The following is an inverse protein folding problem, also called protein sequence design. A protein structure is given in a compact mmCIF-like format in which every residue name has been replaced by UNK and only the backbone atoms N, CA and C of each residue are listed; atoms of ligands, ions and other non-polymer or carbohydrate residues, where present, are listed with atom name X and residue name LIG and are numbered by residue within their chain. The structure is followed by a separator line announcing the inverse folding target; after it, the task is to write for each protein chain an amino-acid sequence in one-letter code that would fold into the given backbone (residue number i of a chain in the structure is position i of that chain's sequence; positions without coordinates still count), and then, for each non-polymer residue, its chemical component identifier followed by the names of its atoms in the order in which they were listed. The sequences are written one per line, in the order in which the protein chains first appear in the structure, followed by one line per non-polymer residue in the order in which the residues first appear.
data_IF_699284314152
#
_entry.id   IF_699284314152
#
_cell.length_a   1.000
_cell.length_b   1.000
_cell.length_c   1.000
_cell.angle_alpha   90.00
_cell.angle_beta   90.00
_cell.angle_gamma   90.00
#
_symmetry.space_group_name_H-M   'P 1'
#
loop_
_entity.id
_entity.type
_entity.pdbx_description
1 polymer ?
#
# COMPACT_ATOMS: atom_id res chain seq x y z
N UNK A 1 -26.51 8.96 10.58
CA UNK A 1 -25.82 7.16 9.85
C UNK A 1 -24.25 7.60 10.37
N UNK A 2 -23.77 6.44 11.04
CA UNK A 2 -22.50 6.39 11.45
C UNK A 2 -21.40 5.40 10.44
N UNK A 3 -20.38 6.42 10.03
CA UNK A 3 -19.32 5.80 9.29
C UNK A 3 -18.46 4.80 10.03
N UNK A 4 -18.42 3.24 10.24
CA UNK A 4 -17.29 2.76 10.35
C UNK A 4 -16.19 2.14 9.75
N UNK A 5 -15.14 2.67 10.15
CA UNK A 5 -14.36 2.19 8.73
C UNK A 5 -13.10 1.27 9.86
N UNK A 6 -12.28 0.07 9.29
CA UNK A 6 -11.37 -0.72 10.44
C UNK A 6 -10.47 -1.31 8.73
N UNK A 7 -9.12 -0.45 9.57
CA UNK A 7 -8.09 -1.02 8.32
C UNK A 7 -7.66 -1.72 9.04
N UNK A 8 -6.89 -3.13 8.38
CA UNK A 8 -6.66 -4.20 8.50
C UNK A 8 -5.41 -4.20 7.71
N UNK A 9 -4.15 -4.86 8.22
CA UNK A 9 -2.79 -4.99 7.05
C UNK A 9 -1.92 -6.17 7.99
N UNK A 10 -1.13 -6.77 6.64
CA UNK A 10 -0.26 -7.88 7.28
C UNK A 10 1.03 -7.43 6.28
N UNK A 11 2.04 -7.52 6.76
CA UNK A 11 3.47 -7.48 6.00
C UNK A 11 4.44 -8.35 6.49
N UNK A 12 5.31 -8.61 5.28
CA UNK A 12 6.05 -9.58 5.52
C UNK A 12 7.48 -9.08 4.56
N UNK A 13 8.26 -9.54 5.40
CA UNK A 13 9.72 -9.34 4.92
C UNK A 13 10.65 -10.48 4.58
N UNK A 14 11.44 -10.50 3.12
CA UNK A 14 12.23 -11.02 2.85
C UNK A 14 13.52 -10.70 2.54
N UNK A 15 14.80 -11.11 2.52
CA UNK A 15 16.12 -10.97 2.05
C UNK A 15 16.13 -11.36 0.28
N UNK A 16 16.80 -10.25 -0.09
CA UNK A 16 16.46 -10.30 -1.71
C UNK A 16 17.74 -9.62 -2.22
N UNK A 17 18.35 -10.07 -3.82
CA UNK A 17 19.40 -9.44 -4.27
C UNK A 17 18.60 -7.96 -4.90
N UNK A 18 18.79 -7.15 -4.48
CA UNK A 18 18.13 -5.89 -5.56
C UNK A 18 19.01 -5.36 -6.33
N UNK A 19 19.23 -4.63 -7.69
CA UNK A 19 19.75 -4.62 -8.68
C UNK A 19 20.02 -3.45 -8.14
N UNK A 20 21.06 -2.61 -8.91
CA UNK A 20 22.04 -1.23 -9.04
C UNK A 20 20.69 -0.37 -9.45
N UNK A 21 20.64 -0.61 -10.38
CA UNK A 21 19.78 0.61 -11.05
C UNK A 21 18.51 0.71 -10.39
N UNK A 22 17.27 -0.14 -9.60
CA UNK A 22 16.32 -0.25 -9.01
C UNK A 22 15.73 -1.42 -10.04
N UNK A 23 14.43 -1.63 -9.39
CA UNK A 23 13.37 -3.27 -10.02
C UNK A 23 12.91 -2.44 -10.94
N UNK A 24 12.63 -0.99 -11.17
CA UNK A 24 11.45 -0.69 -12.45
C UNK A 24 11.76 -0.19 -13.69
N UNK A 25 13.42 -0.59 -14.12
CA UNK A 25 14.32 -0.83 -14.96
C UNK A 25 14.50 -1.85 -15.20
N UNK A 26 13.51 -2.38 -16.86
CA UNK A 26 13.91 -4.02 -17.32
C UNK A 26 15.01 -4.30 -17.43
N UNK A 27 15.82 -4.28 -16.59
CA UNK A 27 17.45 -4.62 -16.82
C UNK A 27 17.96 -5.90 -16.17
N UNK A 28 17.62 -7.26 -16.62
CA UNK A 28 18.18 -8.15 -15.76
C UNK A 28 19.76 -9.17 -15.47
N UNK A 29 19.94 -8.58 -14.47
CA UNK A 29 21.11 -9.44 -13.87
C UNK A 29 20.64 -9.79 -12.39
N UNK A 30 19.79 -11.35 -12.40
CA UNK A 30 19.73 -11.30 -10.85
C UNK A 30 21.17 -11.56 -10.50
N UNK A 31 22.22 -12.15 -11.30
CA UNK A 31 23.60 -12.66 -10.74
C UNK A 31 24.45 -11.50 -9.94
N UNK A 32 24.12 -10.17 -10.05
CA UNK A 32 24.71 -8.97 -9.54
C UNK A 32 24.34 -8.44 -8.62
N UNK A 33 23.09 -8.43 -7.82
CA UNK A 33 22.12 -7.50 -7.03
C UNK A 33 22.90 -7.32 -5.94
N UNK A 34 22.96 -5.99 -5.13
CA UNK A 34 23.38 -5.49 -3.96
C UNK A 34 22.34 -6.93 -2.83
N UNK A 35 23.16 -7.03 -2.14
CA UNK A 35 21.98 -7.55 -0.54
C UNK A 35 20.96 -6.52 -0.09
N UNK A 36 20.05 -6.86 0.18
CA UNK A 36 18.94 -6.09 0.79
C UNK A 36 17.39 -6.82 1.44
N UNK A 37 16.63 -6.23 1.28
CA UNK A 37 15.24 -6.85 2.40
C UNK A 37 14.10 -6.25 1.32
N UNK A 38 13.38 -6.72 0.90
CA UNK A 38 11.95 -6.29 0.20
C UNK A 38 10.85 -6.66 1.52
N UNK A 39 9.83 -5.67 1.84
CA UNK A 39 8.73 -5.98 2.82
C UNK A 39 7.77 -5.73 2.02
N UNK A 40 6.93 -6.54 1.83
CA UNK A 40 5.45 -5.75 1.24
C UNK A 40 4.67 -5.86 1.88
N UNK A 41 3.45 -5.26 2.00
CA UNK A 41 2.48 -4.84 2.96
C UNK A 41 1.57 -4.75 2.18
N UNK A 42 0.31 -5.67 2.62
CA UNK A 42 -1.07 -6.02 2.48
C UNK A 42 -2.13 -5.38 3.16
N UNK A 43 -3.09 -4.17 2.49
CA UNK A 43 -3.60 -3.47 3.36
C UNK A 43 -4.86 -3.65 2.81
N UNK A 44 -6.00 -3.78 3.76
CA UNK A 44 -7.71 -3.94 3.70
C UNK A 44 -7.83 -3.07 4.70
N UNK A 45 -8.94 -1.98 3.57
CA UNK A 45 -10.05 -1.28 4.14
C UNK A 45 -11.62 -1.70 3.98
N UNK A 46 -12.06 -1.76 5.46
CA UNK A 46 -13.58 -2.19 5.39
C UNK A 46 -14.49 -0.97 5.88
N UNK A 47 -15.09 -0.77 4.50
CA UNK A 47 -16.18 0.68 5.14
C UNK A 47 -17.68 0.22 5.50
N UNK A 48 -18.19 0.69 6.46
CA UNK A 48 -20.01 0.25 6.76
C UNK A 48 -20.27 1.51 7.12
N UNK A 49 -21.78 2.18 6.42
CA UNK A 49 -22.55 2.70 6.56
C UNK A 49 -23.59 2.23 7.55
N UNK A 50 -23.78 2.65 9.12
CA UNK A 50 -24.52 2.36 9.99
C UNK A 50 -25.53 2.86 10.10
N UNK A 51 -26.74 2.41 10.35
CA UNK A 51 -28.15 3.72 10.67
C UNK A 51 -27.84 3.48 12.34
N UNK A 52 -27.81 4.91 12.76
CA UNK A 52 -27.72 5.08 14.23
C UNK A 52 -29.51 4.58 15.27
N UNK A 53 -29.96 4.43 14.85
CA UNK A 53 -31.46 4.00 15.31
C UNK A 53 -31.41 2.50 15.42
N UNK A 54 -31.38 1.96 14.24
CA UNK A 54 -31.23 0.09 14.03
C UNK A 54 -29.86 -0.45 14.59
N UNK A 55 -28.76 -0.01 14.45
CA UNK A 55 -27.60 -0.35 14.49
C UNK A 55 -27.58 -1.40 13.02
N UNK A 56 -28.01 -1.57 11.73
CA UNK A 56 -27.98 -2.19 11.21
C UNK A 56 -26.81 -1.54 10.02
N UNK A 57 -26.02 -2.36 9.39
CA UNK A 57 -25.60 -1.56 8.30
C UNK A 57 -26.48 -1.44 6.99
N UNK A 58 -26.46 -0.08 6.65
CA UNK A 58 -26.96 -0.16 5.52
C UNK A 58 -26.55 -0.53 3.80
N UNK A 59 -24.99 0.35 3.96
CA UNK A 59 -24.24 -0.12 3.18
C UNK A 59 -22.62 -0.73 3.02
N UNK A 60 -22.74 -1.49 3.08
CA UNK A 60 -20.83 -1.99 2.86
C UNK A 60 -19.75 -2.32 2.06
N UNK A 61 -18.81 -1.33 1.88
CA UNK A 61 -17.67 -1.30 0.71
C UNK A 61 -16.27 -1.74 1.30
N UNK A 62 -15.94 -2.38 0.31
CA UNK A 62 -14.09 -2.63 0.72
C UNK A 62 -13.26 -2.26 -0.10
N UNK A 63 -12.10 -1.85 0.14
CA UNK A 63 -10.94 -1.77 -0.26
C UNK A 63 -9.77 -2.08 -0.25
N UNK A 64 -8.89 -2.48 -0.92
CA UNK A 64 -7.39 -3.38 -0.75
C UNK A 64 -6.19 -3.16 -2.03
N UNK A 65 -4.89 -2.72 -1.21
CA UNK A 65 -3.94 -2.34 -1.76
C UNK A 65 -2.53 -2.98 -1.11
N UNK A 66 -1.55 -2.64 -1.99
CA UNK A 66 -0.38 -3.50 -1.65
C UNK A 66 0.53 -2.14 -1.81
N UNK A 67 1.37 -2.33 -1.00
CA UNK A 67 2.70 -1.90 -1.64
C UNK A 67 4.29 -2.45 -1.23
N UNK A 68 5.40 -2.26 -1.88
CA UNK A 68 6.25 -3.08 -1.73
C UNK A 68 7.92 -1.44 -1.06
N UNK A 69 8.46 -1.88 -0.26
CA UNK A 69 9.60 -1.28 0.38
C UNK A 69 10.76 -2.39 -0.17
N UNK A 70 12.08 -1.20 -0.46
CA UNK A 70 13.21 -2.14 -1.11
C UNK A 70 14.08 -1.50 -0.37
N UNK A 71 15.10 -1.90 0.44
CA UNK A 71 16.14 -1.55 1.13
C UNK A 71 17.40 -2.07 1.08
N UNK A 72 18.72 -1.57 0.53
CA UNK A 72 19.69 -2.12 0.65
C UNK A 72 19.98 -2.88 2.71
N UNK A 73 21.02 -3.79 2.60
CA UNK A 73 21.33 -3.92 4.09
C UNK A 73 22.85 -3.34 4.14
N UNK A 74 23.75 -3.21 2.52
CA UNK A 74 24.92 -2.11 2.61
C UNK A 74 24.73 -1.11 3.13
N UNK A 75 26.02 -0.39 3.74
CA UNK A 75 25.92 0.83 4.11
C UNK A 75 26.60 2.07 2.95
N UNK A 76 25.47 2.02 1.77
CA UNK A 76 26.28 2.47 0.72
C UNK A 76 24.61 3.67 0.45
N UNK A 77 25.29 4.72 0.38
CA UNK A 77 24.26 5.91 0.00
C UNK A 77 23.84 5.87 -1.36
N UNK A 78 22.69 5.24 -1.66
CA UNK A 78 21.89 5.01 -2.71
C UNK A 78 20.79 6.16 -2.96
N UNK A 79 20.87 6.40 -4.41
CA UNK A 79 19.87 7.31 -4.88
C UNK A 79 18.34 6.68 -5.34
N UNK A 80 18.20 5.29 -5.16
CA UNK A 80 17.17 4.48 -5.77
C UNK A 80 16.53 3.84 -4.31
N UNK A 81 17.76 3.92 -3.30
CA UNK A 81 17.10 3.04 -2.35
C UNK A 81 17.01 3.90 -1.28
N UNK A 82 16.23 3.90 0.41
CA UNK A 82 15.26 2.80 0.09
C UNK A 82 14.33 3.22 -0.99
N UNK A 83 13.56 2.97 -1.09
CA UNK A 83 12.13 2.84 -2.14
C UNK A 83 10.55 2.25 -1.72
N UNK A 84 9.96 3.30 -1.32
CA UNK A 84 8.76 2.35 -1.39
C UNK A 84 7.74 2.34 -2.84
N UNK A 85 7.31 1.23 -3.17
CA UNK A 85 6.77 1.05 -4.66
C UNK A 85 5.06 0.43 -4.88
N UNK A 86 4.56 1.15 -5.25
CA UNK A 86 2.92 0.80 -5.63
C UNK A 86 2.85 0.24 -7.04
N UNK A 87 1.61 -0.04 -7.42
CA UNK A 87 1.62 -0.75 -8.44
C UNK A 87 2.21 0.39 -10.09
N UNK A 88 2.27 -0.31 -10.80
CA UNK A 88 3.42 -0.12 -11.84
C UNK A 88 3.11 1.91 -12.88
N UNK A 89 2.29 2.27 -12.42
CA UNK A 89 1.83 3.62 -12.91
C UNK A 89 2.03 4.68 -12.04
N UNK A 90 2.27 4.15 -10.86
CA UNK A 90 2.16 5.45 -9.87
C UNK A 90 4.33 5.59 -9.68
N UNK A 91 4.49 7.30 -9.05
CA UNK A 91 5.59 7.16 -9.18
C UNK A 91 6.50 6.90 -7.65
N UNK A 92 7.74 6.20 -7.89
CA UNK A 92 8.17 5.54 -6.57
C UNK A 92 8.24 6.86 -5.42
N UNK A 93 8.12 6.42 -4.37
CA UNK A 93 8.28 7.55 -3.20
C UNK A 93 9.89 6.95 -2.01
N UNK A 94 11.19 8.14 -1.80
CA UNK A 94 12.21 7.52 -1.89
C UNK A 94 12.00 8.41 0.37
N UNK A 95 11.62 7.24 1.03
CA UNK A 95 11.85 7.44 2.74
C UNK A 95 13.26 7.69 3.06
N UNK A 96 13.35 9.48 3.39
CA UNK A 96 14.48 9.87 4.59
C UNK A 96 15.45 9.31 4.98
N UNK A 97 14.84 7.71 5.85
CA UNK A 97 15.39 6.93 6.60
C UNK A 97 14.68 5.44 6.89
N UNK A 98 15.38 4.54 7.30
CA UNK A 98 14.72 3.20 7.34
C UNK A 98 13.14 3.18 8.33
N UNK A 99 13.15 3.85 9.58
CA UNK A 99 12.31 4.26 10.09
C UNK A 99 10.95 4.60 9.43
N UNK A 100 11.07 6.02 9.08
CA UNK A 100 9.85 6.53 7.95
C UNK A 100 9.78 5.53 6.82
N UNK A 101 10.76 4.67 6.45
CA UNK A 101 10.44 3.79 4.96
C UNK A 101 9.36 2.81 5.44
N UNK A 102 8.91 2.12 6.56
CA UNK A 102 7.90 1.17 7.16
C UNK A 102 6.93 1.66 7.09
N UNK A 103 7.07 2.89 7.62
CA UNK A 103 5.76 3.94 8.50
C UNK A 103 5.12 4.13 7.02
N UNK A 104 6.23 5.18 6.07
CA UNK A 104 5.40 5.15 4.59
C UNK A 104 4.93 3.80 3.56
N UNK A 105 5.75 2.74 3.92
CA UNK A 105 5.12 1.66 3.17
C UNK A 105 3.70 1.29 4.01
N UNK A 106 3.48 1.25 4.78
CA UNK A 106 1.93 1.29 5.39
C UNK A 106 1.04 2.15 5.17
N UNK A 107 1.65 3.80 5.49
CA UNK A 107 0.65 4.59 5.27
C UNK A 107 0.23 4.38 3.60
N UNK A 108 0.94 4.11 2.46
CA UNK A 108 0.85 4.45 1.05
C UNK A 108 -0.30 3.11 0.82
N UNK A 109 0.34 1.97 1.25
CA UNK A 109 -0.91 0.65 0.82
C UNK A 109 -2.14 1.33 1.86
N UNK A 110 -2.12 1.71 3.01
CA UNK A 110 -3.26 1.67 3.66
C UNK A 110 -4.29 3.05 2.89
N UNK A 111 -3.70 3.82 2.76
CA UNK A 111 -4.50 5.36 1.72
C UNK A 111 -5.28 4.60 0.43
N UNK A 112 -4.11 3.86 -0.37
CA UNK A 112 -4.80 3.31 -1.48
C UNK A 112 -6.02 2.26 -1.19
N UNK A 113 -5.80 1.46 -0.33
CA UNK A 113 -7.01 0.87 0.27
C UNK A 113 -8.12 1.26 0.46
N UNK A 114 -8.08 2.67 1.32
CA UNK A 114 -9.16 3.48 1.51
C UNK A 114 -9.33 4.36 0.69
N UNK A 115 -9.05 4.88 -0.61
CA UNK A 115 -9.14 5.51 -1.93
C UNK A 115 -10.15 4.37 -2.38
N UNK A 116 -9.64 3.39 -2.70
CA UNK A 116 -10.53 2.63 -3.60
C UNK A 116 -11.80 2.03 -2.70
N UNK A 117 -11.86 1.89 -0.89
CA UNK A 117 -12.81 1.49 -0.47
C UNK A 117 -13.88 2.76 -0.58
N UNK A 118 -13.72 3.97 -0.78
CA UNK A 118 -14.64 5.39 -0.87
C UNK A 118 -14.90 5.21 -2.41
N UNK A 119 -14.04 4.95 -2.94
CA UNK A 119 -14.86 5.17 -4.69
C UNK A 119 -15.66 4.00 -4.72
N UNK A 120 -15.56 2.82 -4.15
CA UNK A 120 -17.19 1.78 -4.11
C UNK A 120 -18.09 1.81 -3.85
N UNK A 121 -17.55 2.87 -2.42
CA UNK A 121 -18.68 3.45 -1.35
C UNK A 121 -20.04 4.30 -2.52
N UNK A 122 -18.60 5.06 -3.56
CA UNK A 122 -19.72 6.43 -3.73
C UNK A 122 -20.07 6.06 -5.31
N UNK A 123 -19.84 4.76 -5.79
CA UNK A 123 -20.40 4.09 -7.03
C UNK A 123 -21.76 3.37 -6.44
N UNK A 124 -21.60 2.96 -5.41
CA UNK A 124 -22.75 2.29 -4.44
C UNK A 124 -23.87 3.22 -3.90
N UNK A 125 -23.70 4.09 -3.67
CA UNK A 125 -24.49 5.55 -3.08
C UNK A 125 -25.17 6.08 -4.29
N UNK A 126 -24.40 6.53 -5.26
CA UNK A 126 -24.89 6.90 -6.34
C UNK A 126 -25.79 6.29 -7.16
N UNK A 127 -25.44 4.58 -7.14
CA UNK A 127 -26.64 4.20 -7.83
C UNK A 127 -28.39 3.76 -6.59
N UNK A 128 -28.08 4.02 -5.56
CA UNK A 128 -29.22 4.28 -4.76
C UNK A 128 -29.74 5.23 -5.07
N UNK A 129 -29.38 6.16 -5.30
CA UNK A 129 -30.10 7.47 -5.41
C UNK A 129 -30.69 7.47 -6.49
N UNK A 130 -30.70 7.15 -7.28
CA UNK A 130 -30.72 7.07 -8.84
C UNK A 130 -32.02 5.79 -9.26
N UNK A 131 -32.53 5.35 -8.03
CA UNK A 131 -33.58 4.40 -8.56
C UNK A 131 -34.26 4.36 -7.09
#
# INVERSE_FOLDING_TARGET
YILVAVLSSSEVEVFERLPLQGTQQGGGLRSMGLPGYRAENYARMELAMVDGQTGQAVVTTDGQAWAVLERLEVPLASNVYPVVRRGQTQPPIYPNNEEDAYETLRWVSGQDALAQAVMHLEAVWRKGRAA
#
